data_IF_373916589720
#
_entry.id   IF_373916589720
#
_cell.length_a   1.000
_cell.length_b   1.000
_cell.length_c   1.000
_cell.angle_alpha   90.00
_cell.angle_beta   90.00
_cell.angle_gamma   90.00
#
_symmetry.space_group_name_H-M   'P 1'
#
loop_
_entity.id
_entity.type
_entity.pdbx_description
1 polymer ?
#
# COMPACT_ATOMS: atom_id res chain seq x y z
N UNK A 1 -8.23 -15.83 -8.39
CA UNK A 1 -7.95 -14.33 -7.47
C UNK A 1 -6.98 -14.47 -6.13
N UNK A 2 -7.12 -15.62 -5.34
CA UNK A 2 -6.67 -16.10 -4.47
C UNK A 2 -5.27 -16.26 -5.04
N UNK A 3 -4.77 -16.86 -5.68
CA UNK A 3 -3.38 -16.81 -5.98
C UNK A 3 -2.39 -15.47 -6.51
N UNK A 4 -3.59 -15.10 -6.77
CA UNK A 4 -2.58 -13.61 -7.24
C UNK A 4 -3.12 -12.52 -6.26
N UNK A 5 -3.69 -12.55 -5.66
CA UNK A 5 -3.32 -11.72 -4.40
C UNK A 5 -2.41 -12.34 -3.31
N UNK A 6 -2.04 -13.69 -3.37
CA UNK A 6 -1.05 -14.67 -2.64
C UNK A 6 0.35 -13.82 -3.26
N UNK A 7 0.10 -13.92 -4.74
CA UNK A 7 1.62 -13.72 -4.86
C UNK A 7 2.14 -12.07 -4.64
N UNK A 8 1.08 -11.33 -5.25
CA UNK A 8 1.04 -10.04 -5.27
C UNK A 8 1.49 -9.66 -3.81
N UNK A 9 0.86 -10.24 -2.94
CA UNK A 9 1.59 -10.01 -1.36
C UNK A 9 2.88 -10.69 -0.97
N UNK A 10 3.17 -11.56 -1.53
CA UNK A 10 4.17 -12.08 -1.16
C UNK A 10 5.80 -10.77 -1.98
N UNK A 11 5.02 -10.49 -3.01
CA UNK A 11 5.99 -9.37 -3.99
C UNK A 11 6.29 -8.81 -2.84
N UNK A 12 4.84 -7.86 -2.95
CA UNK A 12 4.85 -6.26 -1.72
C UNK A 12 6.34 -6.67 -0.51
N UNK A 13 5.67 -8.09 0.30
CA UNK A 13 6.56 -8.40 1.58
C UNK A 13 7.91 -8.52 1.24
N UNK A 14 8.53 -8.76 -0.13
CA UNK A 14 9.58 -8.73 -0.65
C UNK A 14 10.20 -7.33 -0.79
N UNK A 15 9.43 -6.89 -1.72
CA UNK A 15 9.62 -4.86 -1.86
C UNK A 15 10.07 -4.15 -0.79
N UNK A 16 9.20 -4.94 1.04
CA UNK A 16 9.26 -4.48 2.04
C UNK A 16 10.51 -4.50 2.70
N UNK A 17 11.15 -5.98 2.63
CA UNK A 17 12.38 -6.19 2.92
C UNK A 17 13.70 -5.70 2.50
N UNK A 18 13.61 -6.04 1.18
CA UNK A 18 14.58 -4.81 0.02
C UNK A 18 14.93 -3.39 0.80
N UNK A 19 13.92 -2.86 0.84
CA UNK A 19 13.31 -1.61 1.47
C UNK A 19 13.59 -1.15 2.56
N UNK A 20 13.74 -1.98 3.87
CA UNK A 20 14.07 -2.02 5.21
C UNK A 20 15.73 -2.17 5.00
N UNK A 21 16.71 -2.93 4.18
CA UNK A 21 18.07 -3.15 4.11
C UNK A 21 18.59 -2.26 3.52
N UNK A 22 17.72 -1.04 2.33
CA UNK A 22 17.89 0.00 2.11
C UNK A 22 17.61 1.62 2.86
N UNK A 23 17.12 1.23 4.13
CA UNK A 23 16.70 2.54 4.70
C UNK A 23 17.90 3.39 4.63
N UNK A 24 19.29 3.21 5.41
CA UNK A 24 20.15 4.31 5.35
C UNK A 24 20.80 5.03 3.90
N UNK A 25 20.45 4.14 2.80
CA UNK A 25 20.57 4.92 1.14
C UNK A 25 19.53 5.92 1.22
N UNK A 26 18.43 6.28 2.02
CA UNK A 26 17.61 6.84 1.44
C UNK A 26 17.76 8.83 2.11
N UNK A 27 16.90 9.31 0.84
CA UNK A 27 17.21 10.59 1.25
C UNK A 27 16.65 11.00 2.48
N UNK A 28 15.14 10.64 2.78
CA UNK A 28 14.50 10.51 4.06
C UNK A 28 14.85 9.36 4.28
N UNK A 29 15.45 8.66 5.64
CA UNK A 29 15.11 7.67 6.22
C UNK A 29 14.14 6.95 7.08
N UNK A 30 13.38 8.19 7.36
CA UNK A 30 12.13 7.79 8.27
C UNK A 30 11.25 7.28 7.32
N UNK A 31 10.88 8.05 6.43
CA UNK A 31 9.98 7.79 5.16
C UNK A 31 10.46 6.62 4.79
N UNK A 32 11.74 6.00 4.78
CA UNK A 32 12.05 4.70 4.14
C UNK A 32 11.35 3.66 5.05
N UNK A 33 11.52 3.74 6.47
CA UNK A 33 11.35 2.87 7.50
C UNK A 33 9.87 2.74 7.39
N UNK A 34 9.14 3.91 7.20
CA UNK A 34 7.24 3.69 6.80
C UNK A 34 7.45 2.89 5.61
N UNK A 35 7.86 3.20 4.35
CA UNK A 35 7.76 2.64 3.51
C UNK A 35 8.03 1.22 3.44
N UNK A 36 9.11 0.49 4.60
CA UNK A 36 9.50 -0.33 4.69
C UNK A 36 8.26 -1.73 4.99
N UNK A 37 7.77 -0.25 6.48
CA UNK A 37 6.44 -0.98 7.07
C UNK A 37 5.56 -1.30 6.02
N UNK A 38 4.96 -0.21 5.25
CA UNK A 38 3.98 -0.76 4.24
C UNK A 38 4.11 -2.24 3.56
N UNK A 39 5.66 -2.10 2.97
CA UNK A 39 5.32 -3.50 2.65
C UNK A 39 5.59 -5.10 3.22
N UNK A 40 6.13 -4.79 4.73
CA UNK A 40 5.76 -5.72 5.73
C UNK A 40 4.37 -6.20 6.00
N UNK A 41 3.46 -5.24 6.44
CA UNK A 41 2.10 -5.33 6.95
C UNK A 41 1.11 -5.55 5.63
N UNK A 42 1.19 -4.96 4.35
CA UNK A 42 0.39 -4.83 3.31
C UNK A 42 0.45 -6.13 2.56
N UNK A 43 1.90 -6.14 2.84
CA UNK A 43 2.02 -8.03 1.54
C UNK A 43 1.07 -8.74 2.60
N UNK A 44 1.38 -9.42 3.78
CA UNK A 44 0.60 -10.12 4.38
C UNK A 44 -0.83 -10.14 5.01
N UNK A 45 -0.91 -9.06 4.79
CA UNK A 45 -2.41 -8.82 4.39
C UNK A 45 -3.32 -9.22 3.38
N UNK A 46 -2.69 -9.00 2.02
CA UNK A 46 -2.93 -9.10 0.91
C UNK A 46 -2.93 -11.01 0.59
N UNK A 47 -1.61 -11.37 1.55
CA UNK A 47 -1.68 -12.91 1.56
C UNK A 47 -3.21 -13.64 2.45
N UNK A 48 -3.34 -12.55 3.25
CA UNK A 48 -4.48 -13.39 4.31
C UNK A 48 -5.95 -13.02 3.52
N UNK A 49 -6.01 -11.96 3.06
CA UNK A 49 -7.46 -11.75 2.19
C UNK A 49 -7.00 -12.82 0.33
N UNK A 50 -6.35 -13.05 0.20
CA UNK A 50 -5.90 -14.18 -0.94
C UNK A 50 -6.52 -15.70 0.14
N UNK A 51 -6.10 -16.05 1.22
CA UNK A 51 -5.97 -16.94 1.71
C UNK A 51 -7.56 -17.29 2.38
N UNK A 52 -7.93 -15.94 2.29
CA UNK A 52 -9.57 -15.11 2.72
C UNK A 52 -10.76 -15.78 1.67
N UNK A 53 -10.55 -15.60 0.59
CA UNK A 53 -10.66 -15.98 -0.36
C UNK A 53 -11.98 -16.71 -0.24
N UNK A 54 -12.03 -17.89 -0.37
CA UNK A 54 -12.97 -19.07 -0.84
C UNK A 54 -14.21 -18.69 0.31
N UNK A 55 -14.06 -17.84 1.26
CA UNK A 55 -15.44 -17.50 2.44
C UNK A 55 -16.13 -16.54 1.68
N UNK A 56 -15.42 -15.73 0.88
CA UNK A 56 -16.48 -14.22 0.21
C UNK A 56 -17.71 -14.62 -0.73
N UNK A 57 -18.39 -14.35 -0.20
CA UNK A 57 -19.86 -14.30 -0.97
C UNK A 57 -20.05 -12.56 -1.54
N UNK A 58 -18.83 -13.12 -2.74
CA UNK A 58 -19.62 -11.63 -3.76
C UNK A 58 -19.80 -12.07 -5.20
N UNK A 59 -21.08 -11.18 -5.62
CA UNK A 59 -21.37 -11.44 -7.24
C UNK A 59 -19.67 -11.12 -7.44
N UNK A 60 -19.54 -11.78 -8.67
CA UNK A 60 -17.93 -11.68 -10.02
C UNK A 60 -17.18 -10.06 -9.68
N UNK A 61 -18.18 -9.08 -10.24
CA UNK A 61 -17.80 -7.90 -10.08
C UNK A 61 -17.59 -7.09 -8.89
N UNK A 62 -18.08 -7.63 -7.84
CA UNK A 62 -17.58 -7.66 -6.35
C UNK A 62 -16.34 -7.71 -5.79
N UNK A 63 -15.87 -9.30 -6.57
CA UNK A 63 -14.47 -9.52 -5.87
C UNK A 63 -13.60 -8.88 -7.24
N UNK A 64 -14.13 -8.79 -8.42
CA UNK A 64 -12.81 -7.72 -9.19
C UNK A 64 -12.41 -6.68 -8.77
N UNK A 65 -13.47 -5.50 -7.79
CA UNK A 65 -13.47 -4.53 -7.43
C UNK A 65 -12.26 -4.73 -5.98
N UNK A 66 -12.72 -5.61 -5.21
CA UNK A 66 -12.00 -5.60 -3.90
C UNK A 66 -10.67 -6.43 -4.18
N UNK A 67 -10.32 -7.44 -5.37
CA UNK A 67 -9.13 -7.72 -5.75
C UNK A 67 -8.46 -5.99 -6.10
N UNK A 68 -8.72 -5.44 -7.37
CA UNK A 68 -8.22 -3.91 -7.55
C UNK A 68 -8.01 -3.07 -6.74
N UNK A 69 -8.87 -3.20 -5.63
CA UNK A 69 -8.93 -1.67 -4.65
C UNK A 69 -8.29 -2.00 -3.71
N UNK A 70 -7.93 -3.29 -3.19
CA UNK A 70 -6.94 -3.71 -2.19
C UNK A 70 -5.19 -3.58 -2.91
N UNK A 71 -4.97 -4.71 -4.06
CA UNK A 71 -4.11 -4.59 -4.66
C UNK A 71 -3.55 -3.35 -4.85
N UNK A 72 -4.43 -2.57 -5.52
CA UNK A 72 -3.94 -0.43 -5.32
C UNK A 72 -3.77 -0.12 -4.63
N UNK A 73 -4.41 -0.21 -3.27
CA UNK A 73 -3.94 0.35 -2.74
C UNK A 73 -2.72 0.21 -1.15
N UNK A 74 -2.78 -1.32 -1.41
CA UNK A 74 -1.45 -2.02 -0.79
C UNK A 74 -0.30 -1.62 -1.26
N UNK A 75 -0.27 -1.35 -2.75
CA UNK A 75 1.20 -0.88 -3.96
C UNK A 75 1.06 0.49 -3.89
N UNK A 76 -0.06 1.33 -3.91
CA UNK A 76 -0.04 2.76 -3.81
C UNK A 76 0.89 3.32 -2.45
N UNK A 77 0.17 2.47 -1.00
CA UNK A 77 0.93 2.78 -0.36
C UNK A 77 2.26 2.58 0.37
N UNK A 78 2.82 1.34 -0.29
CA UNK A 78 4.09 1.03 -0.08
C UNK A 78 5.09 1.95 -1.32
N UNK A 79 4.18 2.62 -2.18
CA UNK A 79 4.99 3.06 -3.38
C UNK A 79 5.13 4.56 -3.09
N UNK A 80 4.01 4.94 -2.94
CA UNK A 80 4.21 6.47 -2.32
C UNK A 80 4.98 7.13 -0.62
N UNK A 81 5.29 5.97 -0.42
CA UNK A 81 6.19 6.19 0.66
C UNK A 81 7.35 6.14 0.45
N UNK A 82 7.33 5.00 -0.54
CA UNK A 82 9.18 4.82 -1.28
C UNK A 82 9.57 5.72 -1.98
N UNK A 83 8.69 6.54 -2.93
CA UNK A 83 9.09 8.03 -3.49
C UNK A 83 9.63 8.72 -2.75
N UNK A 84 8.32 9.02 -1.71
CA UNK A 84 8.86 9.93 -0.51
C UNK A 84 9.92 10.17 0.22
N UNK A 85 10.14 8.66 0.45
CA UNK A 85 11.61 8.69 0.79
C UNK A 85 12.90 8.92 0.03
N UNK A 86 13.09 8.36 -1.34
CA UNK A 86 13.79 8.69 -2.38
C UNK A 86 14.48 10.20 -2.39
N UNK A 87 12.72 10.80 -2.36
CA UNK A 87 12.33 12.07 -2.95
C UNK A 87 12.44 13.21 -1.74
N UNK A 88 12.28 12.60 -0.57
CA UNK A 88 11.95 13.36 0.29
C UNK A 88 10.38 14.46 0.67
N UNK A 89 9.89 13.88 -0.21
CA UNK A 89 8.16 13.99 -0.20
C UNK A 89 7.29 13.93 0.68
N UNK A 90 6.29 13.99 0.31
CA UNK A 90 4.62 13.64 1.22
C UNK A 90 4.56 14.38 2.22
N UNK A 91 5.16 15.73 2.68
CA UNK A 91 4.82 16.65 4.18
C UNK A 91 3.31 16.93 3.57
N UNK A 92 2.56 16.56 2.92
CA UNK A 92 1.16 17.19 3.26
C UNK A 92 -0.03 16.03 4.00
N UNK A 93 0.41 14.93 3.90
CA UNK A 93 -0.36 14.15 3.71
C UNK A 93 0.16 12.57 5.09
N UNK A 94 1.77 12.90 4.78
CA UNK A 94 2.62 12.50 5.81
C UNK A 94 3.71 13.13 6.63
N UNK A 95 2.99 14.00 6.92
CA UNK A 95 3.84 14.84 7.65
C UNK A 95 5.03 14.25 9.02
N UNK A 96 4.43 13.63 9.91
CA UNK A 96 5.29 13.19 10.61
C UNK A 96 6.22 11.90 10.62
N UNK A 97 6.30 11.75 8.51
CA UNK A 97 7.49 10.88 8.11
C UNK A 97 8.23 11.71 7.40
N UNK A 98 7.48 12.54 6.55
CA UNK A 98 8.88 13.83 6.03
C UNK A 98 9.30 14.70 6.81
N UNK A 99 9.18 15.36 8.11
CA UNK A 99 9.36 16.39 9.02
C UNK A 99 9.84 17.59 7.81
N UNK A 100 11.29 17.99 7.94
CA UNK A 100 11.53 19.15 7.44
C UNK A 100 11.82 19.12 5.64
N UNK A 101 11.43 17.80 5.08
CA UNK A 101 12.15 17.48 3.86
C UNK A 101 10.91 18.15 3.32
N UNK A 102 11.35 18.47 1.84
CA UNK A 102 10.90 19.18 0.46
C UNK A 102 10.87 18.60 -0.89
N UNK A 103 10.11 18.37 -1.68
CA UNK A 103 10.85 17.86 -3.19
C UNK A 103 9.84 19.06 -3.89
N UNK A 104 10.46 18.95 -5.12
CA UNK A 104 10.26 19.61 -6.20
C UNK A 104 8.38 20.00 -6.00
N UNK A 105 7.59 20.32 -6.26
CA UNK A 105 6.28 20.58 -6.24
C UNK A 105 5.88 19.32 -7.57
N UNK A 106 6.14 18.62 -8.99
CA UNK A 106 5.92 17.49 -9.28
C UNK A 106 6.11 16.44 -8.44
N UNK A 107 6.88 15.97 -7.55
CA UNK A 107 7.58 14.98 -6.90
C UNK A 107 6.51 15.01 -5.54
N UNK A 108 6.25 16.00 -4.61
CA UNK A 108 5.01 16.09 -3.77
C UNK A 108 3.67 15.79 -4.78
N UNK A 109 3.40 16.27 -5.46
CA UNK A 109 2.07 16.40 -6.16
C UNK A 109 1.79 14.31 -6.37
N UNK A 110 3.04 13.81 -7.12
CA UNK A 110 3.16 12.59 -7.38
C UNK A 110 2.20 11.55 -5.68
N UNK A 111 3.18 12.10 -5.33
CA UNK A 111 3.35 10.88 -3.46
C UNK A 111 2.08 11.66 -2.92
N UNK A 112 1.32 12.76 -2.88
CA UNK A 112 0.39 13.20 -2.73
C UNK A 112 -1.05 12.75 -3.27
N UNK A 113 -0.60 12.50 -4.99
CA UNK A 113 -1.92 11.63 -5.45
C UNK A 113 -2.29 10.54 -5.27
N UNK A 114 -0.71 9.38 -4.79
CA UNK A 114 -1.13 8.37 -4.12
C UNK A 114 -1.55 8.19 -2.92
N UNK A 115 -1.06 9.12 -2.19
CA UNK A 115 -1.84 9.11 -0.23
C UNK A 115 -3.47 9.03 -0.61
N UNK A 116 -3.65 10.17 -0.68
CA UNK A 116 -5.07 10.60 -1.27
C UNK A 116 -6.09 9.85 -1.80
N UNK A 117 -5.67 8.56 -3.44
CA UNK A 117 -6.78 7.97 -4.00
C UNK A 117 -6.26 6.40 -3.29
N UNK A 118 -5.36 6.37 -2.52
CA UNK A 118 -5.13 4.75 -1.80
C UNK A 118 -5.71 4.55 -0.75
N UNK A 119 -6.21 5.38 0.24
CA UNK A 119 -6.85 5.56 1.31
C UNK A 119 -8.39 5.11 0.97
N UNK A 120 -9.18 5.75 0.10
CA UNK A 120 -10.35 5.33 -0.11
C UNK A 120 -10.82 4.24 -0.90
N UNK A 121 -9.13 3.61 -1.97
CA UNK A 121 -9.57 2.15 -2.12
C UNK A 121 -9.13 1.35 -1.15
N UNK A 122 -8.67 1.20 -0.12
CA UNK A 122 -8.29 0.54 1.08
C UNK A 122 -9.17 0.25 1.61
N UNK A 123 -10.23 1.42 2.22
CA UNK A 123 -11.67 1.20 3.06
C UNK A 123 -12.50 1.12 2.00
N UNK A 124 -13.07 0.93 0.70
CA UNK A 124 -13.80 0.64 -0.13
C UNK A 124 -13.45 -1.07 -0.32
N UNK A 125 -11.97 -1.45 -0.69
CA UNK A 125 -12.12 -2.81 -0.35
C UNK A 125 -12.00 -3.78 0.66
N UNK A 126 -11.57 -2.90 1.73
CA UNK A 126 -12.22 -3.67 3.43
C UNK A 126 -13.31 -3.89 3.51
N UNK A 127 -14.21 -2.76 3.32
CA UNK A 127 -15.49 -2.67 2.78
C UNK A 127 -16.56 -4.18 2.45
N UNK A 128 -15.86 -3.85 0.99
CA UNK A 128 -16.21 -5.19 0.04
C UNK A 128 -16.26 -6.62 0.77
N UNK A 129 -15.06 -6.97 1.43
CA UNK A 129 -14.42 -7.98 2.27
C UNK A 129 -15.16 -8.06 3.19
N UNK A 130 -15.83 -7.07 4.52
CA UNK A 130 -16.86 -7.44 5.34
C UNK A 130 -17.77 -7.79 4.84
N UNK A 131 -18.25 -6.95 3.62
CA UNK A 131 -20.25 -7.84 3.45
C UNK A 131 -19.60 -8.68 2.46
N UNK A 132 -18.79 -9.34 2.03
CA UNK A 132 -18.77 -10.55 1.23
C UNK A 132 -18.72 -11.81 2.37
N UNK A 133 -17.86 -11.37 3.92
CA UNK A 133 -18.00 -12.67 4.85
C UNK A 133 -19.36 -12.69 5.67
N UNK A 134 -20.06 -11.54 5.45
CA UNK A 134 -21.32 -11.67 6.66
C UNK A 134 -22.76 -11.81 5.56
N UNK A 135 -22.18 -12.37 4.56
CA UNK A 135 -23.75 -12.64 3.17
C UNK A 135 -23.24 -14.39 3.51
#
# INVERSE_FOLDING_TARGET
MQDALIVLGLVLFLLGLLTGLAVPAHRNPRMAVASHLQGVTNGPFLVLVGLLWPWLDLPRSGEVAALGLLVYGAYANWLATQLGALWGAGRRFAPGAAGEHRAAPGRERVVDLLLVTLAPAMLAGTVLLVVGILR
#
